data_IF_387057016247
#
_entry.id   IF_387057016247
#
_cell.length_a   1.000
_cell.length_b   1.000
_cell.length_c   1.000
_cell.angle_alpha   90.00
_cell.angle_beta   90.00
_cell.angle_gamma   90.00
#
_symmetry.space_group_name_H-M   'P 1'
#
loop_
_entity.id
_entity.type
_entity.pdbx_description
1 polymer ?
#
# COMPACT_ATOMS: atom_id res chain seq x y z
N UNK A 1 2.53 -20.25 1.85
CA UNK A 1 2.32 -19.28 3.09
C UNK A 1 2.03 -17.93 2.07
N UNK A 2 1.12 -17.35 2.35
CA UNK A 2 0.86 -16.06 1.33
C UNK A 2 2.05 -14.86 2.23
N UNK A 3 2.27 -14.20 1.02
CA UNK A 3 3.54 -13.01 1.61
C UNK A 3 2.58 -12.02 1.81
N UNK A 4 3.73 -10.78 2.72
CA UNK A 4 2.95 -9.82 3.08
C UNK A 4 3.18 -9.04 1.82
N UNK A 5 3.57 -8.77 0.70
CA UNK A 5 3.13 -8.41 -1.20
C UNK A 5 2.11 -9.06 -1.54
N UNK A 6 1.85 -9.79 -1.74
CA UNK A 6 0.53 -10.54 -1.93
C UNK A 6 -0.52 -10.09 -0.83
N UNK A 7 -0.80 -10.01 0.24
CA UNK A 7 -1.70 -9.14 1.02
C UNK A 7 -1.75 -7.92 0.58
N UNK A 8 -0.83 -7.21 0.65
CA UNK A 8 -0.99 -5.63 0.15
C UNK A 8 -1.76 -5.51 -1.25
N UNK A 9 -1.77 -6.51 -2.13
CA UNK A 9 -1.86 -6.10 -3.59
C UNK A 9 -3.32 -6.51 -3.19
N UNK A 10 -3.56 -8.08 -2.57
CA UNK A 10 -5.17 -8.17 -2.75
C UNK A 10 -5.79 -6.51 -1.92
N UNK A 11 -5.77 -5.96 -0.95
CA UNK A 11 -5.87 -5.11 -0.02
C UNK A 11 -6.80 -3.89 -1.13
N UNK A 12 -5.15 -3.46 -2.13
CA UNK A 12 -5.61 -2.47 -2.85
C UNK A 12 -6.49 -2.77 -4.32
N UNK A 13 -6.45 -4.00 -4.49
CA UNK A 13 -7.42 -4.38 -5.10
C UNK A 13 -9.02 -4.62 -5.28
N UNK A 14 -9.04 -4.93 -3.39
CA UNK A 14 -10.76 -5.00 -3.01
C UNK A 14 -11.29 -3.82 -2.69
N UNK A 15 -10.11 -2.48 -2.12
CA UNK A 15 -11.04 -1.96 -2.12
C UNK A 15 -11.14 -0.93 -3.05
N UNK A 16 -11.02 -0.66 -4.41
CA UNK A 16 -11.41 -0.45 -5.01
C UNK A 16 -10.78 1.77 -5.13
N UNK A 17 -10.29 2.06 -4.25
CA UNK A 17 -9.83 3.54 -4.37
C UNK A 17 -8.43 3.94 -3.93
N UNK A 18 -7.59 4.29 -3.90
CA UNK A 18 -6.42 4.71 -3.36
C UNK A 18 -5.65 4.53 -2.12
N UNK A 19 -5.63 3.83 -1.14
CA UNK A 19 -5.30 4.28 -0.19
C UNK A 19 -3.87 4.38 0.82
N UNK A 20 -3.98 5.12 1.88
CA UNK A 20 -2.54 5.62 2.24
C UNK A 20 -1.86 4.70 3.41
N UNK A 21 -0.85 4.13 3.28
CA UNK A 21 -0.21 3.43 4.03
C UNK A 21 -0.80 3.26 5.48
N UNK A 22 -1.10 3.84 6.26
CA UNK A 22 -2.12 3.34 7.24
C UNK A 22 -2.89 2.53 7.65
N UNK A 23 -3.77 3.33 6.09
CA UNK A 23 -4.76 2.30 6.05
C UNK A 23 -4.37 0.52 5.87
N UNK A 24 -3.58 0.78 4.49
CA UNK A 24 -3.29 -1.11 4.37
C UNK A 24 -2.83 -1.46 5.77
N UNK A 25 -1.78 -0.43 6.51
CA UNK A 25 -1.07 -1.46 7.80
C UNK A 25 -2.37 -1.96 8.66
N UNK A 26 -3.52 -1.17 9.47
CA UNK A 26 -4.64 -1.31 9.98
C UNK A 26 -5.46 -2.81 9.29
N UNK A 27 -5.76 -2.96 7.53
CA UNK A 27 -6.42 -3.85 7.54
C UNK A 27 -5.92 -5.47 7.50
N UNK A 28 -4.09 -5.04 7.32
CA UNK A 28 -3.57 -6.15 7.17
C UNK A 28 -2.90 -6.67 8.93
N UNK A 29 -3.33 -5.69 9.99
CA UNK A 29 -2.86 -6.29 11.25
C UNK A 29 -1.07 -6.09 11.06
N UNK A 30 -0.50 -5.13 10.60
CA UNK A 30 1.02 -4.86 11.02
C UNK A 30 1.71 -3.60 10.59
N UNK A 31 2.57 -3.46 11.66
CA UNK A 31 3.75 -2.32 11.56
C UNK A 31 3.62 -1.62 10.22
N UNK A 32 3.27 -0.17 9.85
CA UNK A 32 3.45 0.71 9.46
C UNK A 32 4.92 1.18 8.56
N UNK A 33 5.43 1.06 9.46
CA UNK A 33 7.20 0.95 8.84
C UNK A 33 7.50 -0.71 7.77
N UNK A 34 6.65 -1.44 8.26
CA UNK A 34 7.03 -2.75 7.87
C UNK A 34 5.86 -3.00 6.06
N UNK A 35 5.08 -2.29 6.53
CA UNK A 35 4.05 -1.76 5.35
C UNK A 35 4.93 -1.20 4.22
N UNK A 36 4.99 -0.12 4.83
CA UNK A 36 6.32 0.79 3.86
C UNK A 36 7.15 -0.10 3.27
N UNK A 37 7.69 -0.19 3.52
CA UNK A 37 9.29 -0.78 2.94
C UNK A 37 8.77 -2.15 2.01
N UNK A 38 7.42 -2.63 2.19
CA UNK A 38 7.05 -3.98 1.23
C UNK A 38 6.45 -2.48 -0.04
N UNK A 39 5.76 -1.47 -0.34
CA UNK A 39 5.30 -0.92 -0.98
C UNK A 39 6.17 -0.40 -1.53
N UNK A 40 7.36 0.33 -0.92
CA UNK A 40 8.43 0.82 -2.32
C UNK A 40 9.45 -0.14 -2.62
N UNK A 41 9.55 -1.33 -2.90
CA UNK A 41 9.52 -2.56 -3.14
C UNK A 41 9.15 -2.90 -4.24
N UNK A 42 7.21 -3.03 -4.00
CA UNK A 42 6.41 -3.06 -5.34
C UNK A 42 6.16 -1.87 -6.08
N UNK A 43 6.69 -0.51 -5.75
CA UNK A 43 6.36 0.39 -6.43
C UNK A 43 7.90 0.46 -7.33
N UNK A 44 9.33 -0.24 -6.92
CA UNK A 44 9.82 -0.42 -7.67
C UNK A 44 9.84 -1.58 -8.69
N UNK A 45 9.04 -2.78 -8.62
CA UNK A 45 8.55 -3.86 -9.66
C UNK A 45 7.50 -3.44 -10.06
N UNK A 46 7.08 -1.98 -10.12
CA UNK A 46 5.84 -1.71 -11.66
C UNK A 46 4.31 -1.99 -11.05
N UNK A 47 4.42 -2.78 -9.66
CA UNK A 47 3.16 -2.99 -9.32
C UNK A 47 2.04 -2.41 -8.36
N UNK A 48 2.81 -1.36 -8.50
CA UNK A 48 1.89 0.02 -7.89
C UNK A 48 2.41 1.15 -8.37
N UNK A 49 1.71 2.30 -7.75
CA UNK A 49 1.25 4.04 -8.42
C UNK A 49 1.37 4.81 -6.64
N UNK A 50 1.74 5.23 -6.68
CA UNK A 50 2.11 6.30 -5.85
C UNK A 50 2.15 7.56 -5.67
N UNK A 51 0.81 8.41 -4.93
CA UNK A 51 0.76 10.18 -5.23
C UNK A 51 0.99 10.44 -4.14
N UNK A 52 1.57 11.88 -3.78
CA UNK A 52 1.59 12.42 -2.66
C UNK A 52 0.28 13.48 -2.83
N UNK A 53 -0.43 13.82 -1.36
CA UNK A 53 -1.60 14.71 -1.47
C UNK A 53 -1.32 15.70 -0.84
N UNK A 54 -1.27 17.14 -1.16
CA UNK A 54 -1.32 18.04 -0.32
C UNK A 54 -2.26 18.50 1.43
N UNK A 55 -3.20 17.67 0.49
CA UNK A 55 -4.18 18.23 1.78
C UNK A 55 -4.42 17.04 2.95
N UNK A 56 -3.32 15.82 2.85
CA UNK A 56 -3.56 15.19 3.60
C UNK A 56 -2.45 14.60 4.23
N UNK A 57 -1.12 15.43 4.30
CA UNK A 57 -0.15 14.70 4.28
C UNK A 57 0.30 13.89 3.90
N UNK A 58 -0.53 12.80 2.82
CA UNK A 58 -0.33 11.30 2.72
C UNK A 58 0.10 11.02 1.49
N UNK A 59 0.48 9.89 1.16
CA UNK A 59 0.80 8.87 -0.20
C UNK A 59 -0.71 8.25 -0.62
N UNK A 60 -1.39 8.74 -1.09
CA UNK A 60 -2.30 7.70 -2.04
C UNK A 60 -1.89 6.26 -3.03
N UNK A 61 -2.14 5.33 -2.85
CA UNK A 61 -1.55 4.34 -2.90
C UNK A 61 -2.44 3.45 -4.06
N UNK A 62 -2.04 2.99 -4.95
CA UNK A 62 -3.01 2.12 -6.10
C UNK A 62 -2.69 1.12 -6.85
N UNK A 63 -3.04 0.45 -7.14
CA UNK A 63 -2.77 -0.82 -8.21
C UNK A 63 -2.80 -0.62 -9.49
N UNK A 64 -1.58 -1.25 -10.44
CA UNK A 64 -1.10 -0.87 -11.80
C UNK A 64 -2.53 -2.63 -12.38
#
# INVERSE_FOLDING_TARGET
MEDLESKILKVLKSEGVPLVTSEIAEKIGVDRRVVLRRLQKLAIEGKIKGRKIEAANGIWIWWI
#
